data_IF_459355266702
#
_entry.id   IF_459355266702
#
_cell.length_a   1.000
_cell.length_b   1.000
_cell.length_c   1.000
_cell.angle_alpha   90.00
_cell.angle_beta   90.00
_cell.angle_gamma   90.00
#
_symmetry.space_group_name_H-M   'P 1'
#
loop_
_entity.id
_entity.type
_entity.pdbx_description
1 polymer ?
#
# COMPACT_ATOMS: atom_id res chain seq x y z
N UNK A 1 -13.94 -24.05 -32.23
CA UNK A 1 -13.67 -23.13 -30.89
C UNK A 1 -14.44 -22.42 -30.49
N UNK A 2 -15.24 -22.45 -29.02
CA UNK A 2 -15.83 -21.67 -28.36
C UNK A 2 -15.36 -20.36 -27.86
N UNK A 3 -15.71 -19.30 -28.40
CA UNK A 3 -15.16 -17.75 -28.30
C UNK A 3 -15.59 -17.77 -26.81
N UNK A 4 -15.01 -16.86 -26.18
CA UNK A 4 -15.67 -15.90 -24.76
C UNK A 4 -16.57 -15.16 -25.61
N UNK A 5 -17.51 -14.43 -24.65
CA UNK A 5 -18.55 -13.49 -24.65
C UNK A 5 -18.35 -12.46 -25.17
N UNK A 6 -18.63 -11.44 -26.08
CA UNK A 6 -17.96 -9.99 -26.50
C UNK A 6 -18.25 -9.47 -25.46
N UNK A 7 -19.29 -9.21 -24.17
CA UNK A 7 -18.84 -8.54 -23.12
C UNK A 7 -18.19 -8.75 -21.91
N UNK A 8 -17.06 -9.68 -22.34
CA UNK A 8 -16.30 -10.51 -21.10
C UNK A 8 -15.40 -8.79 -21.06
N UNK A 9 -14.74 -8.38 -19.62
CA UNK A 9 -13.91 -8.03 -19.45
C UNK A 9 -12.74 -8.58 -18.46
N UNK A 10 -11.47 -8.00 -19.65
CA UNK A 10 -10.29 -8.63 -19.81
C UNK A 10 -10.16 -7.64 -18.79
N UNK A 11 -8.79 -8.09 -17.64
CA UNK A 11 -8.07 -6.95 -16.66
C UNK A 11 -7.55 -7.54 -15.81
N UNK A 12 -7.01 -6.97 -14.55
CA UNK A 12 -6.08 -7.51 -13.56
C UNK A 12 -6.82 -6.58 -12.15
N UNK A 13 -5.88 -6.95 -11.18
CA UNK A 13 -6.55 -6.50 -9.82
C UNK A 13 -5.17 -6.18 -9.05
N UNK A 14 -5.32 -5.36 -8.39
CA UNK A 14 -4.00 -4.74 -7.87
C UNK A 14 -4.35 -4.40 -5.77
N UNK A 15 -3.31 -3.96 -5.25
CA UNK A 15 -3.92 -3.45 -3.77
C UNK A 15 -3.02 -2.07 -3.40
N UNK A 16 -3.61 -1.32 -2.77
CA UNK A 16 -3.02 -0.01 -2.79
C UNK A 16 -1.42 -0.18 -2.21
N UNK A 17 -1.18 -1.05 -1.41
CA UNK A 17 0.19 -1.17 -0.46
C UNK A 17 0.50 -2.15 -1.58
N UNK A 18 0.87 -2.92 -2.76
CA UNK A 18 1.54 -3.44 -2.97
C UNK A 18 1.80 -2.69 -4.98
N UNK A 19 1.49 -1.48 -4.86
CA UNK A 19 1.48 -0.97 -6.08
C UNK A 19 1.69 0.49 -6.26
N UNK A 20 1.23 1.43 -5.07
CA UNK A 20 0.67 2.61 -5.17
C UNK A 20 2.21 3.30 -4.61
N UNK A 21 2.41 3.11 -3.80
CA UNK A 21 3.72 3.85 -3.42
C UNK A 21 3.27 5.22 -3.14
N UNK A 22 4.42 6.51 -2.45
CA UNK A 22 3.55 7.58 -2.33
C UNK A 22 3.78 7.29 -0.61
N UNK A 23 4.07 6.86 -0.14
CA UNK A 23 3.49 6.65 1.33
C UNK A 23 3.57 7.58 2.45
N UNK A 24 4.27 8.51 1.70
CA UNK A 24 4.47 10.22 3.10
C UNK A 24 4.17 10.85 2.06
N UNK A 25 3.08 10.81 0.67
CA UNK A 25 2.86 11.96 0.03
C UNK A 25 1.42 12.37 0.17
N UNK A 26 0.85 13.44 -0.38
CA UNK A 26 0.06 14.07 -0.43
C UNK A 26 -1.37 13.67 1.03
N UNK A 27 -0.33 13.97 1.90
CA UNK A 27 -1.11 13.81 3.51
C UNK A 27 -1.52 12.66 3.27
N UNK A 28 -1.03 11.39 2.76
CA UNK A 28 -1.01 10.12 3.28
C UNK A 28 -1.47 9.54 4.82
N UNK A 29 -1.72 9.16 5.09
CA UNK A 29 -1.68 8.64 7.10
C UNK A 29 -0.68 7.15 6.72
N UNK A 30 -0.28 6.33 7.48
CA UNK A 30 -0.07 4.95 7.40
C UNK A 30 -0.52 4.33 7.62
N UNK A 31 -0.29 2.91 6.83
CA UNK A 31 -0.94 1.92 7.02
C UNK A 31 -0.49 0.67 8.18
N UNK A 32 -1.02 -0.58 8.59
CA UNK A 32 0.03 -1.28 8.82
C UNK A 32 1.20 -1.91 8.30
N UNK A 33 1.21 -2.00 6.29
CA UNK A 33 1.80 -2.72 5.95
C UNK A 33 3.36 -1.64 5.84
N UNK A 34 2.83 -0.33 5.92
CA UNK A 34 4.38 0.90 5.92
C UNK A 34 5.02 0.32 6.90
N UNK A 35 5.12 -0.43 7.78
CA UNK A 35 5.54 -0.81 9.36
C UNK A 35 6.41 -2.14 9.40
N UNK A 36 5.86 -2.83 7.85
CA UNK A 36 6.44 -4.26 7.31
C UNK A 36 7.62 -4.15 6.28
N UNK A 37 8.82 -4.75 6.71
CA UNK A 37 9.91 -4.89 6.19
C UNK A 37 10.00 -5.71 5.05
N UNK A 38 11.18 -6.24 4.28
CA UNK A 38 11.22 -6.90 3.22
C UNK A 38 11.78 -8.06 3.90
N UNK A 39 11.67 -8.68 2.75
CA UNK A 39 12.00 -10.49 2.96
C UNK A 39 12.72 -11.26 2.46
N UNK A 40 13.34 -12.40 3.07
CA UNK A 40 13.41 -13.72 2.48
C UNK A 40 13.00 -14.76 2.77
N UNK A 41 13.38 -16.14 2.39
CA UNK A 41 13.21 -17.57 3.41
C UNK A 41 14.04 -17.31 4.41
N UNK A 42 15.23 -16.67 4.04
CA UNK A 42 16.45 -16.86 5.33
C UNK A 42 15.71 -15.71 6.48
N UNK A 43 15.13 -14.96 6.09
CA UNK A 43 14.80 -13.39 7.22
C UNK A 43 13.83 -13.40 6.73
N UNK A 44 12.10 -13.88 7.27
CA UNK A 44 11.06 -13.29 6.69
C UNK A 44 10.95 -12.19 7.52
N UNK A 45 10.04 -11.16 6.39
CA UNK A 45 9.31 -10.08 7.06
C UNK A 45 9.31 -9.59 8.33
N UNK A 46 9.26 -8.63 8.62
CA UNK A 46 9.37 -8.20 10.20
C UNK A 46 8.44 -6.89 10.36
N UNK A 47 7.47 -6.89 11.37
CA UNK A 47 6.39 -5.85 11.62
C UNK A 47 7.58 -4.84 12.60
N UNK A 48 7.80 -3.57 12.56
CA UNK A 48 8.56 -2.86 13.05
C UNK A 48 7.88 -2.07 14.34
N UNK A 49 7.92 -1.55 15.66
CA UNK A 49 7.60 -1.19 16.44
C UNK A 49 8.17 -0.24 17.43
N UNK A 50 6.97 0.68 17.71
CA UNK A 50 8.41 1.29 19.30
C UNK A 50 7.23 0.96 20.38
N UNK A 51 7.76 0.86 21.50
CA UNK A 51 7.47 1.05 22.60
C UNK A 51 7.21 2.83 23.58
N UNK A 52 5.65 2.76 24.45
CA UNK A 52 5.98 3.92 24.99
C UNK A 52 6.93 4.06 25.58
N UNK A 53 7.73 3.61 26.34
CA UNK A 53 9.42 3.96 26.53
C UNK A 53 10.31 4.61 25.67
N UNK A 54 9.98 4.27 24.60
CA UNK A 54 11.24 4.88 23.23
C UNK A 54 12.01 3.77 22.64
N UNK A 55 11.76 2.30 23.45
CA UNK A 55 12.36 1.18 22.82
C UNK A 55 11.73 0.45 21.43
N UNK A 56 12.70 0.18 20.54
CA UNK A 56 12.18 -0.26 19.03
C UNK A 56 12.48 -1.49 19.10
N UNK A 57 11.74 -2.02 18.58
CA UNK A 57 11.49 -3.66 17.99
C UNK A 57 10.71 -4.23 17.07
N UNK A 58 11.00 -5.55 16.33
CA UNK A 58 10.47 -6.24 15.59
C UNK A 58 9.62 -7.29 15.74
N UNK A 59 8.98 -7.47 15.15
CA UNK A 59 8.47 -8.99 15.73
C UNK A 59 7.83 -9.60 13.83
N UNK A 60 7.68 -10.89 13.92
CA UNK A 60 7.00 -11.73 12.73
C UNK A 60 5.54 -11.15 12.46
N UNK A 61 6.20 -10.72 10.82
CA UNK A 61 4.69 -9.74 10.75
C UNK A 61 3.44 -10.25 10.68
N UNK A 62 3.32 -11.68 11.06
CA UNK A 62 1.80 -12.40 11.04
C UNK A 62 1.51 -12.11 12.56
N UNK A 63 2.86 -11.54 13.17
CA UNK A 63 2.78 -12.02 14.96
C UNK A 63 1.95 -10.30 15.62
N UNK A 64 1.69 -10.76 16.31
CA UNK A 64 0.89 -9.26 17.22
C UNK A 64 2.10 -8.44 17.75
N UNK A 65 1.68 -7.34 17.93
CA UNK A 65 2.70 -6.33 18.52
C UNK A 65 2.85 -6.25 20.11
N UNK A 66 3.51 -6.37 20.69
CA UNK A 66 3.56 -6.53 22.06
C UNK A 66 2.63 -5.34 22.70
N UNK A 67 1.87 -5.34 23.79
CA UNK A 67 0.88 -4.52 24.57
C UNK A 67 1.22 -3.36 24.33
N UNK A 68 0.57 -2.12 23.80
CA UNK A 68 1.22 -0.76 23.70
C UNK A 68 2.23 -0.47 22.62
N UNK A 69 2.74 -1.79 22.37
CA UNK A 69 3.56 -0.73 20.94
C UNK A 69 2.66 0.07 19.61
N UNK A 70 3.46 0.53 19.30
CA UNK A 70 2.85 1.18 18.33
C UNK A 70 3.46 1.08 16.74
N UNK A 71 3.25 0.87 15.18
CA UNK A 71 4.00 1.03 14.42
C UNK A 71 4.86 2.00 14.48
N UNK A 72 5.72 1.47 13.51
CA UNK A 72 7.03 2.32 13.96
C UNK A 72 8.35 2.13 12.66
N UNK A 73 8.74 3.20 11.85
CA UNK A 73 9.54 3.16 11.07
C UNK A 73 10.84 3.48 11.52
N UNK A 74 11.79 1.92 11.22
CA UNK A 74 13.33 2.14 11.76
C UNK A 74 14.01 2.64 10.55
N UNK A 75 15.18 3.88 10.76
CA UNK A 75 16.06 4.23 9.49
C UNK A 75 17.20 2.93 8.74
N UNK A 76 17.15 2.03 9.47
CA UNK A 76 18.22 1.18 8.95
C UNK A 76 17.30 -0.57 8.25
N UNK A 77 16.03 -0.02 8.01
CA UNK A 77 15.32 -1.09 7.82
C UNK A 77 15.10 -0.77 5.94
N UNK A 78 14.36 -1.56 5.54
CA UNK A 78 13.74 -1.11 3.94
C UNK A 78 11.93 -1.77 4.28
N UNK A 79 11.92 -1.04 3.23
CA UNK A 79 10.02 -1.28 3.76
C UNK A 79 9.48 -1.26 2.67
N UNK A 80 8.91 -2.63 1.24
CA UNK A 80 8.90 -2.17 0.24
C UNK A 80 7.36 -1.67 -0.19
N UNK A 81 6.73 -1.50 0.83
CA UNK A 81 5.38 -0.30 0.58
C UNK A 81 5.61 0.92 0.31
N UNK A 82 6.45 1.36 0.84
CA UNK A 82 6.87 2.90 0.46
C UNK A 82 7.37 3.21 -0.62
N UNK A 83 7.56 2.78 -1.58
CA UNK A 83 7.39 2.60 -3.09
C UNK A 83 7.13 2.11 -3.57
N UNK A 84 6.90 0.59 -3.68
CA UNK A 84 5.72 -0.52 -4.22
C UNK A 84 6.39 -0.41 -6.20
N UNK A 85 5.72 -0.45 -6.94
CA UNK A 85 6.19 0.04 -8.47
C UNK A 85 5.77 1.99 -8.28
N UNK A 86 5.23 2.61 -7.52
CA UNK A 86 5.27 4.07 -7.72
C UNK A 86 4.27 4.43 -8.65
N UNK A 87 3.25 3.91 -8.29
CA UNK A 87 2.00 4.29 -9.32
C UNK A 87 1.40 5.85 -9.14
N UNK A 88 2.40 6.05 -7.74
CA UNK A 88 1.06 7.42 -7.53
C UNK A 88 1.69 8.63 -8.45
N UNK A 89 3.57 8.03 -8.74
CA UNK A 89 3.57 9.27 -9.75
C UNK A 89 3.96 8.66 -11.19
N UNK A 90 2.98 7.45 -11.77
CA UNK A 90 2.97 6.97 -12.65
C UNK A 90 2.09 6.32 -13.02
N UNK A 91 0.26 6.72 -12.32
CA UNK A 91 -0.71 6.17 -12.68
C UNK A 91 -1.40 6.44 -14.02
N UNK A 92 -1.03 7.22 -14.96
CA UNK A 92 -1.30 8.13 -16.11
C UNK A 92 -1.06 7.05 -17.27
N UNK A 93 0.41 6.64 -17.07
CA UNK A 93 1.48 6.07 -18.23
C UNK A 93 1.16 4.77 -17.92
N UNK A 94 0.83 3.92 -16.45
CA UNK A 94 0.64 2.81 -16.28
C UNK A 94 -0.92 1.93 -16.68
N UNK A 95 -1.67 3.16 -16.42
CA UNK A 95 -3.15 3.13 -16.98
C UNK A 95 -2.98 2.91 -18.81
N UNK A 96 -2.56 4.11 -19.37
CA UNK A 96 -1.89 3.65 -21.09
C UNK A 96 -1.63 2.14 -21.19
N UNK A 97 -0.47 1.58 -20.48
CA UNK A 97 -0.05 0.48 -20.75
C UNK A 97 -1.16 -0.50 -20.50
N UNK A 98 -1.69 -0.64 -19.59
CA UNK A 98 -2.41 -1.56 -19.85
C UNK A 98 -3.83 -1.56 -20.41
N UNK A 99 -3.78 -0.29 -21.04
CA UNK A 99 -5.29 -0.33 -22.40
C UNK A 99 -4.26 -0.84 -23.60
N UNK A 100 -3.06 -0.33 -23.52
CA UNK A 100 -2.91 -0.54 -24.81
C UNK A 100 -1.84 -2.61 -24.72
N UNK A 101 -1.86 -3.14 -23.62
CA UNK A 101 -2.03 -4.59 -23.46
C UNK A 101 -3.60 -5.24 -24.02
N UNK A 102 -4.93 -4.42 -23.82
CA UNK A 102 -6.20 -4.62 -24.10
C UNK A 102 -7.10 -4.94 -23.41
N UNK A 103 -6.27 -4.09 -21.96
CA UNK A 103 -7.50 -4.73 -20.95
C UNK A 103 -8.21 -3.89 -20.86
N UNK A 104 -9.39 -4.02 -20.70
CA UNK A 104 -10.41 -3.46 -20.39
C UNK A 104 -11.12 -3.29 -19.31
N UNK A 105 -10.68 -3.40 -18.15
CA UNK A 105 -10.80 -3.23 -16.73
C UNK A 105 -10.09 -3.44 -15.75
N UNK A 106 -10.02 -2.89 -14.64
CA UNK A 106 -8.64 -2.75 -13.52
C UNK A 106 -9.55 -2.69 -12.36
N UNK A 107 -9.34 -3.10 -11.23
CA UNK A 107 -9.92 -3.51 -9.92
C UNK A 107 -8.45 -2.85 -9.21
N UNK A 108 -8.64 -2.21 -8.11
CA UNK A 108 -7.90 -1.61 -7.50
C UNK A 108 -8.40 -1.06 -6.02
N UNK A 109 -7.86 -1.68 -4.96
CA UNK A 109 -8.40 -0.94 -3.63
C UNK A 109 -7.78 0.60 -3.54
N UNK A 110 -8.84 1.29 -2.95
CA UNK A 110 -8.56 2.59 -2.91
C UNK A 110 -8.03 2.39 -1.62
N UNK A 111 -6.86 3.32 -0.98
CA UNK A 111 -5.87 3.37 0.27
C UNK A 111 -6.96 4.29 1.53
N UNK A 112 -7.48 3.65 2.29
CA UNK A 112 -8.31 4.84 3.45
C UNK A 112 -7.53 5.99 3.81
N UNK A 113 -5.94 5.81 4.15
CA UNK A 113 -5.65 6.47 4.93
C UNK A 113 -5.56 7.49 4.14
N UNK A 114 -5.21 7.41 2.60
CA UNK A 114 -5.23 8.69 1.52
C UNK A 114 -5.94 9.54 1.90
N UNK A 115 -7.01 9.35 2.08
CA UNK A 115 -8.45 10.25 2.24
C UNK A 115 -8.12 10.86 3.21
N UNK A 116 -8.20 9.51 4.87
CA UNK A 116 -8.98 9.58 5.84
C UNK A 116 -7.09 9.56 6.95
N UNK A 117 -6.44 10.33 7.10
CA UNK A 117 -5.02 9.46 7.50
C UNK A 117 -5.13 9.37 8.86
N UNK A 118 -6.13 9.34 9.54
CA UNK A 118 -6.29 9.12 10.69
C UNK A 118 -7.35 8.15 11.23
N UNK A 119 -8.36 7.68 10.04
CA UNK A 119 -8.87 7.17 9.82
C UNK A 119 -9.98 6.91 10.32
N UNK A 120 -10.92 8.33 10.60
CA UNK A 120 -12.11 9.19 11.50
C UNK A 120 -12.33 10.31 11.70
N UNK A 121 -11.28 11.12 10.71
CA UNK A 121 -12.17 12.30 10.36
C UNK A 121 -12.79 12.76 9.66
N UNK A 122 -13.39 14.21 9.90
CA UNK A 122 -14.93 13.91 9.70
C UNK A 122 -14.89 14.71 8.37
N UNK A 123 -13.75 15.25 7.93
CA UNK A 123 -13.69 16.09 6.25
C UNK A 123 -12.47 14.95 5.74
N UNK A 124 -12.45 14.75 4.20
CA UNK A 124 -11.89 13.75 3.85
C UNK A 124 -10.11 14.89 3.24
N UNK A 125 -9.18 14.79 3.11
CA UNK A 125 -7.91 14.75 2.82
C UNK A 125 -8.28 14.71 1.01
N UNK A 126 -8.43 15.92 0.80
CA UNK A 126 -8.38 16.47 -0.47
C UNK A 126 -7.55 16.45 -1.53
N UNK A 127 -6.12 16.13 -1.32
CA UNK A 127 -5.29 15.77 -1.97
C UNK A 127 -5.25 14.01 -2.30
N UNK A 128 -6.51 13.50 -1.24
CA UNK A 128 -6.47 11.95 -2.18
C UNK A 128 -7.11 11.54 -2.47
N UNK A 129 -8.43 12.40 -2.48
CA UNK A 129 -9.81 12.32 -3.73
C UNK A 129 -8.78 12.59 -4.64
N UNK A 130 -7.73 14.08 -4.88
CA UNK A 130 -7.69 14.08 -6.30
C UNK A 130 -7.20 13.24 -6.89
N UNK A 131 -6.51 12.42 -6.43
CA UNK A 131 -5.08 11.18 -7.14
C UNK A 131 -6.31 10.12 -7.38
N UNK A 132 -7.86 10.01 -6.49
CA UNK A 132 -8.45 8.66 -7.27
C UNK A 132 -9.28 9.22 -8.37
#
# INVERSE_FOLDING_TARGET
MKKFPECMLWGGASADFQYEGGFNEGGRGLLTCDFVTDGSLKNPRKLTYIMPDGTTGAVPHRESMPEGAKGHILKDQYYPSHQAVDFYHHYKEDIKLYADMGMTTMRFSICWTRIFPKGDEATPNQAGLDFL
#
